data_IF_204785544642
#
_entry.id   IF_204785544642
#
_cell.length_a   1.000
_cell.length_b   1.000
_cell.length_c   1.000
_cell.angle_alpha   90.00
_cell.angle_beta   90.00
_cell.angle_gamma   90.00
#
_symmetry.space_group_name_H-M   'P 1'
#
loop_
_entity.id
_entity.type
_entity.pdbx_description
1 polymer ?
#
# COMPACT_ATOMS: atom_id res chain seq x y z
N UNK A 1 -26.12 1.22 5.83
CA UNK A 1 -25.82 2.06 5.06
C UNK A 1 -25.19 1.55 3.73
N UNK A 2 -25.19 1.90 2.45
CA UNK A 2 -24.73 1.83 1.64
C UNK A 2 -23.52 2.71 1.12
N UNK A 3 -22.56 2.40 1.08
CA UNK A 3 -21.34 2.78 1.25
C UNK A 3 -21.01 2.53 -0.34
N UNK A 4 -20.25 3.50 -1.20
CA UNK A 4 -20.02 3.63 -2.34
C UNK A 4 -18.14 3.82 -2.51
N UNK A 5 -17.19 2.38 -2.48
CA UNK A 5 -15.57 2.99 -2.37
C UNK A 5 -15.36 3.73 -3.47
N UNK A 6 -14.21 4.60 -3.68
CA UNK A 6 -13.30 4.75 -4.83
C UNK A 6 -11.90 4.63 -4.42
N UNK A 7 -11.58 3.51 -4.87
CA UNK A 7 -10.01 2.74 -4.42
C UNK A 7 -9.54 2.06 -5.75
N UNK A 8 -8.31 1.96 -5.88
CA UNK A 8 -7.28 1.00 -6.02
C UNK A 8 -7.97 -0.37 -5.32
N UNK A 9 -8.37 -1.29 -5.64
CA UNK A 9 -9.12 -1.84 -5.24
C UNK A 9 -8.11 -3.44 -5.85
N UNK A 10 -7.81 -3.67 -7.91
CA UNK A 10 -7.85 -4.73 -7.86
C UNK A 10 -5.76 -4.01 -8.26
N UNK A 11 -5.08 -5.49 -7.25
CA UNK A 11 -3.78 -4.85 -7.59
C UNK A 11 -2.79 -5.82 -6.16
N UNK A 12 -1.58 -5.17 -6.53
CA UNK A 12 -1.21 -5.77 -4.96
C UNK A 12 -0.43 -4.97 -4.51
N UNK A 13 -0.29 -3.53 -4.44
CA UNK A 13 0.00 -1.96 -3.91
C UNK A 13 -0.72 -2.17 -2.39
N UNK A 14 0.18 -1.18 -1.63
CA UNK A 14 -0.56 -1.25 -0.33
C UNK A 14 -1.51 -0.74 -0.29
N UNK A 15 -2.20 0.32 -1.17
CA UNK A 15 -3.46 0.57 -1.29
C UNK A 15 -4.78 -0.45 -1.66
N UNK A 16 -3.88 -0.95 -2.55
CA UNK A 16 -5.15 -2.39 -3.04
C UNK A 16 -5.31 -3.62 -1.81
N UNK A 17 -4.52 -3.77 -1.03
CA UNK A 17 -4.11 -4.37 -0.03
C UNK A 17 -4.94 -3.93 1.47
N UNK A 18 -4.75 -2.63 1.70
CA UNK A 18 -5.38 -2.10 2.52
C UNK A 18 -7.14 -1.82 2.57
N UNK A 19 -7.45 -1.38 1.05
CA UNK A 19 -8.66 -1.23 0.95
C UNK A 19 -9.26 -2.56 0.61
N UNK A 20 -8.54 -3.24 0.29
CA UNK A 20 -9.77 -5.19 0.64
C UNK A 20 -9.88 -4.99 1.78
N UNK A 21 -9.10 -4.82 2.87
CA UNK A 21 -9.30 -5.35 3.94
C UNK A 21 -10.03 -4.80 4.75
N UNK A 22 -9.83 -3.51 4.41
CA UNK A 22 -10.93 -2.17 5.07
C UNK A 22 -12.51 -2.57 4.73
N UNK A 23 -12.33 -2.27 3.04
CA UNK A 23 -13.92 -2.87 2.54
C UNK A 23 -14.73 -4.04 2.94
N UNK A 24 -13.75 -4.94 2.77
CA UNK A 24 -14.62 -6.47 3.16
C UNK A 24 -14.84 -6.65 4.51
N UNK A 25 -14.07 -5.93 5.43
CA UNK A 25 -14.47 -5.60 7.22
C UNK A 25 -15.60 -5.21 7.34
N UNK A 26 -16.31 -3.76 6.40
CA UNK A 26 -17.39 -2.87 6.13
C UNK A 26 -18.43 -3.62 5.50
N UNK A 27 -18.31 -4.23 4.69
CA UNK A 27 -19.10 -4.97 4.06
C UNK A 27 -19.66 -6.31 4.97
N UNK A 28 -19.15 -6.61 6.24
CA UNK A 28 -19.86 -7.44 7.19
C UNK A 28 -20.99 -6.78 7.55
N UNK A 29 -20.88 -5.32 7.61
CA UNK A 29 -22.39 -4.57 8.48
C UNK A 29 -22.75 -4.04 7.43
N UNK A 30 -22.41 -3.36 6.29
CA UNK A 30 -23.10 -2.32 5.89
C UNK A 30 -22.90 -3.04 3.99
N UNK A 31 -24.02 -2.32 3.35
CA UNK A 31 -23.90 -3.00 2.17
C UNK A 31 -22.45 -2.04 1.20
N UNK A 32 -21.04 -2.43 1.09
CA UNK A 32 -20.55 -1.60 0.45
C UNK A 32 -20.44 -2.19 -1.13
N UNK A 33 -20.30 -1.31 -2.07
CA UNK A 33 -19.95 -1.25 -3.31
C UNK A 33 -18.56 -0.85 -3.80
N UNK A 34 -17.55 -0.91 -4.66
CA UNK A 34 -16.38 -0.92 -4.98
C UNK A 34 -16.27 -0.28 -6.12
N UNK A 35 -15.85 0.95 -6.31
CA UNK A 35 -15.37 1.72 -8.04
C UNK A 35 -13.82 1.55 -7.95
N UNK A 36 -13.57 0.42 -8.55
CA UNK A 36 -12.37 0.50 -9.06
C UNK A 36 -11.32 1.44 -9.59
N UNK A 37 -10.25 2.23 -9.34
CA UNK A 37 -9.79 3.23 -9.82
C UNK A 37 -8.76 2.41 -10.38
N UNK A 38 -8.12 2.72 -11.65
CA UNK A 38 -7.01 2.25 -12.10
C UNK A 38 -5.91 3.75 -12.62
N UNK A 39 -4.93 3.83 -11.47
CA UNK A 39 -4.59 4.77 -11.43
C UNK A 39 -3.36 4.53 -12.43
N UNK A 40 -3.93 5.28 -13.43
CA UNK A 40 -2.36 5.64 -15.31
C UNK A 40 -2.03 4.15 -15.75
N UNK A 41 -1.62 4.75 -17.05
CA UNK A 41 -1.15 3.81 -17.51
C UNK A 41 0.32 2.73 -16.89
N UNK A 42 1.05 3.76 -16.27
CA UNK A 42 2.32 3.55 -15.74
C UNK A 42 1.89 1.99 -14.35
N UNK A 43 0.64 2.07 -14.22
CA UNK A 43 0.23 0.58 -13.22
C UNK A 43 -0.33 -0.22 -13.75
N UNK A 44 -0.27 -0.46 -15.14
CA UNK A 44 -0.27 -1.58 -15.93
C UNK A 44 0.39 -2.36 -16.09
N UNK A 45 2.28 -2.15 -15.76
CA UNK A 45 2.94 -3.61 -15.38
C UNK A 45 3.27 -4.02 -14.03
N UNK A 46 2.70 -2.86 -12.89
CA UNK A 46 2.37 -4.12 -11.33
C UNK A 46 1.22 -4.51 -11.32
N UNK A 47 0.42 -4.88 -12.24
CA UNK A 47 -1.08 -5.67 -11.99
C UNK A 47 -0.47 -6.85 -13.15
N UNK A 48 0.61 -7.25 -13.24
CA UNK A 48 0.88 -8.20 -14.04
C UNK A 48 2.41 -8.72 -13.18
N UNK A 49 1.95 -8.84 -12.25
CA UNK A 49 3.30 -9.91 -11.45
C UNK A 49 3.33 -11.21 -11.85
N UNK A 50 3.36 -12.09 -12.19
CA UNK A 50 3.39 -13.18 -13.06
C UNK A 50 3.02 -14.43 -11.63
N UNK A 51 3.49 -13.58 -10.53
CA UNK A 51 2.77 -14.61 -9.18
C UNK A 51 1.33 -14.40 -8.85
N UNK A 52 0.58 -12.75 -8.55
CA UNK A 52 -0.98 -12.86 -8.39
C UNK A 52 -1.80 -12.81 -8.96
N UNK A 53 -1.51 -13.77 -9.74
CA UNK A 53 -2.86 -13.90 -11.03
C UNK A 53 -4.05 -14.53 -9.95
N UNK A 54 -4.81 -13.51 -10.13
CA UNK A 54 -6.28 -13.18 -9.43
C UNK A 54 -6.46 -13.86 -7.82
N UNK A 55 -5.72 -14.67 -7.58
CA UNK A 55 -5.99 -15.50 -6.07
C UNK A 55 -6.13 -14.39 -5.22
N UNK A 56 -5.94 -13.63 -4.96
CA UNK A 56 -7.23 -12.16 -4.11
C UNK A 56 -8.56 -12.14 -4.25
N UNK A 57 -8.95 -12.81 -5.54
CA UNK A 57 -10.43 -12.18 -6.86
C UNK A 57 -11.24 -13.03 -5.84
N UNK A 58 -11.81 -13.32 -4.49
CA UNK A 58 -12.70 -13.82 -3.85
C UNK A 58 -13.88 -13.50 -4.56
N UNK A 59 -15.25 -14.19 -4.54
CA UNK A 59 -16.93 -14.33 -4.69
C UNK A 59 -16.88 -12.94 -4.11
N UNK A 60 -16.45 -12.96 -3.24
CA UNK A 60 -16.48 -11.62 -1.99
C UNK A 60 -16.38 -10.54 -2.66
N UNK A 61 -15.31 -10.24 -3.09
CA UNK A 61 -14.32 -9.09 -3.50
C UNK A 61 -15.11 -9.19 -5.16
N UNK A 62 -15.23 -9.64 -5.78
CA UNK A 62 -15.84 -9.83 -6.89
C UNK A 62 -17.23 -9.57 -7.15
N UNK A 63 -18.06 -9.50 -5.90
CA UNK A 63 -19.51 -9.12 -5.63
C UNK A 63 -19.76 -8.07 -5.03
N UNK A 64 -18.40 -6.92 -4.36
CA UNK A 64 -18.33 -5.70 -4.66
C UNK A 64 -18.00 -4.95 -5.07
N UNK A 65 -17.21 -5.22 -6.26
CA UNK A 65 -16.99 -4.39 -7.45
C UNK A 65 -18.52 -3.87 -8.39
N UNK A 66 -18.63 -2.27 -8.80
CA UNK A 66 -19.26 -1.99 -8.95
C UNK A 66 -18.57 -1.23 -10.23
N UNK A 67 -18.68 -1.92 -11.26
CA UNK A 67 -18.05 -1.44 -12.23
C UNK A 67 -18.82 -2.09 -13.50
N UNK A 68 -19.23 -1.16 -14.50
CA UNK A 68 -19.11 -1.66 -16.26
C UNK A 68 -17.83 -0.79 -16.60
N UNK A 69 -16.78 -1.53 -17.19
CA UNK A 69 -15.60 -1.36 -17.90
C UNK A 69 -16.37 -0.65 -19.18
N UNK A 70 -15.91 0.52 -19.89
CA UNK A 70 -16.09 1.25 -20.65
C UNK A 70 -14.93 0.90 -21.76
N UNK A 71 -15.49 0.33 -22.75
CA UNK A 71 -14.82 0.15 -24.09
C UNK A 71 -14.97 1.28 -24.95
N UNK A 72 -13.56 1.91 -25.52
CA UNK A 72 -14.39 2.83 -26.98
C UNK A 72 -14.78 1.77 -28.04
N UNK A 73 -15.36 2.36 -28.95
CA UNK A 73 -15.75 1.54 -30.13
C UNK A 73 -14.95 0.85 -30.75
N UNK A 74 -13.95 1.03 -30.72
CA UNK A 74 -12.86 0.18 -31.19
C UNK A 74 -12.52 -1.25 -30.30
N UNK A 75 -12.93 -1.10 -29.57
CA UNK A 75 -12.66 -2.37 -28.00
C UNK A 75 -11.85 -2.14 -27.13
N UNK A 76 -10.68 -0.92 -27.17
CA UNK A 76 -10.05 -0.59 -26.60
C UNK A 76 -10.72 -0.26 -24.83
N UNK A 77 -9.89 -0.39 -23.75
CA UNK A 77 -10.53 0.25 -22.45
C UNK A 77 -10.44 1.79 -22.84
N UNK A 78 -11.08 2.68 -22.59
CA UNK A 78 -11.22 4.28 -22.43
C UNK A 78 -10.05 4.48 -21.03
N UNK A 79 -9.07 5.60 -21.78
CA UNK A 79 -8.30 5.81 -20.84
C UNK A 79 -8.76 7.11 -19.47
N UNK A 80 -9.90 7.11 -19.63
CA UNK A 80 -10.74 7.83 -19.00
C UNK A 80 -12.23 6.99 -18.26
N UNK A 81 -11.94 7.03 -16.94
CA UNK A 81 -13.10 5.94 -16.54
C UNK A 81 -14.29 7.00 -16.38
N UNK A 82 -14.88 7.01 -17.20
CA UNK A 82 -16.28 7.83 -17.33
C UNK A 82 -16.73 6.18 -16.55
N UNK A 83 -17.19 5.96 -15.56
CA UNK A 83 -18.13 4.74 -15.11
C UNK A 83 -19.58 5.36 -15.22
N UNK A 84 -20.01 3.91 -15.54
CA UNK A 84 -21.82 4.16 -15.33
C UNK A 84 -22.15 3.99 -14.65
N UNK A 85 -23.16 4.52 -13.47
CA UNK A 85 -23.76 4.03 -12.61
C UNK A 85 -24.92 2.77 -12.50
N UNK A 86 -24.57 1.73 -12.02
CA UNK A 86 -26.29 0.71 -11.73
C UNK A 86 -27.31 1.66 -11.49
N UNK A 87 -28.02 2.07 -12.56
CA UNK A 87 -28.93 2.73 -11.60
C UNK A 87 -29.43 3.01 -10.39
N UNK A 88 -29.60 2.42 -9.75
CA UNK A 88 -29.93 1.57 -8.34
C UNK A 88 -29.31 1.80 -7.26
N UNK A 89 -28.21 2.39 -7.07
CA UNK A 89 -27.08 2.41 -6.24
C UNK A 89 -26.68 4.23 -5.64
N UNK A 90 -27.60 4.41 -5.29
CA UNK A 90 -27.81 5.76 -4.10
C UNK A 90 -27.01 5.36 -3.25
N UNK A 91 -25.59 5.97 -3.10
CA UNK A 91 -25.07 5.62 -1.22
C UNK A 91 -25.15 6.69 -0.56
N UNK A 92 -25.40 6.17 0.84
CA UNK A 92 -25.12 7.07 2.14
C UNK A 92 -24.01 8.13 1.92
N UNK A 93 -23.11 6.85 1.80
CA UNK A 93 -21.35 7.55 2.32
C UNK A 93 -20.77 6.78 1.01
N UNK A 94 -19.89 8.24 0.52
CA UNK A 94 -18.66 8.12 -0.43
C UNK A 94 -17.26 7.77 0.50
N UNK A 95 -16.18 6.77 0.03
CA UNK A 95 -15.24 6.90 1.08
C UNK A 95 -14.21 7.26 -0.44
N UNK A 96 -13.12 7.48 -0.48
CA UNK A 96 -12.19 7.88 -1.55
C UNK A 96 -11.07 7.49 -0.79
N UNK A 97 -10.04 6.29 -0.86
CA UNK A 97 -8.98 5.81 -0.72
C UNK A 97 -8.36 5.89 -1.37
N UNK A 98 -7.51 6.60 -1.94
CA UNK A 98 -6.50 7.30 -3.28
C UNK A 98 -5.95 7.89 -2.22
N UNK A 99 -4.31 8.04 -3.42
CA UNK A 99 -3.59 9.62 -3.46
C UNK A 99 -4.19 10.42 -2.99
N UNK A 100 -3.93 11.65 -2.60
CA UNK A 100 -4.37 12.91 -2.63
C UNK A 100 -4.41 13.74 -4.07
N UNK A 101 -3.80 13.20 -4.87
CA UNK A 101 -3.44 14.02 -5.57
C UNK A 101 -4.97 13.73 -6.66
N UNK A 102 -5.48 12.64 -6.34
CA UNK A 102 -6.58 12.05 -7.43
C UNK A 102 -8.00 12.24 -6.95
N UNK A 103 -7.91 12.97 -5.77
CA UNK A 103 -9.14 13.84 -4.96
C UNK A 103 -10.38 14.38 -6.18
N UNK A 104 -9.32 14.78 -6.72
CA UNK A 104 -10.42 15.64 -7.77
C UNK A 104 -11.51 15.57 -8.27
N UNK A 105 -12.42 13.97 -8.78
CA UNK A 105 -13.54 13.37 -9.22
C UNK A 105 -14.66 13.07 -8.40
N UNK A 106 -14.96 13.75 -7.44
CA UNK A 106 -15.39 13.26 -6.55
C UNK A 106 -16.95 14.06 -5.53
N UNK A 107 -16.48 15.36 -6.04
CA UNK A 107 -17.47 16.62 -6.02
C UNK A 107 -18.49 15.98 -5.76
N UNK A 108 -19.34 15.77 -7.25
CA UNK A 108 -20.45 15.43 -8.11
C UNK A 108 -20.95 14.26 -7.27
N UNK A 109 -20.97 13.72 -6.13
CA UNK A 109 -21.58 12.45 -5.69
C UNK A 109 -22.34 12.98 -4.36
N UNK A 110 -23.40 12.17 -4.96
CA UNK A 110 -24.47 12.30 -3.62
C UNK A 110 -23.94 11.80 -2.35
N UNK A 111 -24.53 11.87 -1.27
CA UNK A 111 -24.45 11.36 0.21
C UNK A 111 -23.16 11.97 1.01
N UNK A 112 -23.19 11.48 2.25
CA UNK A 112 -21.32 12.15 2.68
C UNK A 112 -20.31 12.05 2.51
N UNK A 113 -19.23 12.39 2.18
CA UNK A 113 -18.22 12.47 1.12
C UNK A 113 -16.61 12.41 2.18
N UNK A 114 -16.17 11.26 2.23
CA UNK A 114 -14.80 11.05 3.34
C UNK A 114 -13.62 10.70 2.70
N UNK A 115 -12.77 11.45 2.75
CA UNK A 115 -11.49 11.33 2.18
C UNK A 115 -10.78 10.97 3.29
N UNK A 116 -10.43 9.32 2.76
CA UNK A 116 -9.31 8.40 3.73
C UNK A 116 -8.09 8.82 3.07
N UNK A 117 -7.05 9.58 3.63
CA UNK A 117 -6.41 10.14 3.12
C UNK A 117 -5.04 9.56 3.70
N UNK A 118 -4.17 8.59 2.78
CA UNK A 118 -2.65 8.61 3.63
C UNK A 118 -1.46 9.56 3.05
N UNK A 119 -1.16 9.64 3.66
CA UNK A 119 0.29 10.81 3.14
C UNK A 119 1.33 10.72 3.98
N UNK A 120 2.42 10.95 3.30
CA UNK A 120 3.75 10.78 3.65
C UNK A 120 5.01 11.90 3.82
N UNK A 121 4.58 13.17 3.94
CA UNK A 121 5.29 14.27 4.15
C UNK A 121 4.51 15.13 5.64
N UNK A 122 5.27 15.83 5.87
CA UNK A 122 4.67 16.72 6.71
C UNK A 122 3.46 17.92 6.83
N UNK A 123 3.61 18.29 5.08
CA UNK A 123 3.22 19.44 4.82
C UNK A 123 2.21 19.09 3.04
N UNK A 124 0.92 18.69 3.19
CA UNK A 124 0.31 19.00 1.68
C UNK A 124 0.77 19.58 0.73
N UNK A 125 1.11 19.66 -0.61
CA UNK A 125 1.02 20.46 -1.72
C UNK A 125 -0.25 21.36 -1.34
N UNK A 126 -0.41 22.72 -2.01
CA UNK A 126 -1.50 23.66 -1.98
C UNK A 126 -2.86 22.86 -2.45
N UNK A 127 -2.86 22.59 -3.63
CA UNK A 127 -3.50 22.23 -4.60
C UNK A 127 -4.07 20.37 -4.37
N UNK A 128 -3.47 20.11 -3.25
CA UNK A 128 -4.00 19.00 -2.72
C UNK A 128 -4.74 18.97 -1.54
N UNK A 129 -4.10 19.60 -0.78
CA UNK A 129 -4.82 20.58 0.46
C UNK A 129 -6.44 20.82 -0.31
N UNK A 130 -6.26 21.97 -0.31
CA UNK A 130 -7.34 22.43 -1.18
C UNK A 130 -8.58 21.21 -1.80
N UNK A 131 -7.79 20.27 -1.86
CA UNK A 131 -8.99 19.43 -2.38
C UNK A 131 -9.84 18.40 -1.19
N UNK A 132 -8.89 18.34 -0.31
CA UNK A 132 -9.64 18.27 1.07
C UNK A 132 -10.84 18.99 1.56
N UNK A 133 -10.97 19.76 0.90
CA UNK A 133 -12.10 20.59 1.35
C UNK A 133 -13.57 20.31 0.98
N UNK A 134 -13.10 19.85 -0.49
CA UNK A 134 -14.42 19.03 -1.10
C UNK A 134 -15.14 17.93 -0.44
N UNK A 135 -14.83 17.09 0.43
CA UNK A 135 -15.13 16.38 1.56
C UNK A 135 -15.64 16.97 2.64
N UNK A 136 -16.67 16.22 3.47
CA UNK A 136 -17.17 16.58 4.44
C UNK A 136 -16.02 16.32 5.84
N UNK A 137 -15.43 15.03 5.64
CA UNK A 137 -14.68 14.71 6.38
C UNK A 137 -13.44 14.39 6.01
N UNK A 138 -12.49 14.16 6.63
CA UNK A 138 -11.04 13.81 6.49
C UNK A 138 -10.30 12.18 7.16
N UNK A 139 -10.47 11.37 6.90
CA UNK A 139 -9.48 10.56 7.49
C UNK A 139 -8.13 10.13 7.28
N UNK A 140 -7.74 10.19 8.84
CA UNK A 140 -6.27 9.59 8.66
C UNK A 140 -5.92 8.95 9.06
N UNK A 141 -4.72 7.98 8.86
CA UNK A 141 -4.18 6.69 9.68
C UNK A 141 -3.38 7.08 11.07
N UNK A 142 -3.09 8.48 11.78
CA UNK A 142 -2.04 8.57 12.52
C UNK A 142 -2.32 9.37 13.07
N UNK A 143 -2.26 9.90 14.38
CA UNK A 143 -1.81 10.97 14.88
C UNK A 143 -1.40 12.26 14.35
N UNK A 144 0.04 11.62 13.98
CA UNK A 144 1.20 12.38 13.40
C UNK A 144 0.38 13.11 12.00
N UNK A 145 -0.44 12.24 10.81
CA UNK A 145 -0.91 12.92 10.22
C UNK A 145 -1.98 14.04 10.59
N UNK A 146 -2.70 13.87 11.36
CA UNK A 146 -4.03 14.38 11.99
C UNK A 146 -2.85 16.01 12.33
N UNK A 147 -2.01 15.90 13.07
CA UNK A 147 -1.40 17.41 13.75
C UNK A 147 -0.75 17.83 12.51
N UNK A 148 0.02 17.05 11.46
CA UNK A 148 0.18 18.08 9.73
C UNK A 148 -1.12 18.69 9.30
N UNK A 149 -2.22 18.02 9.19
CA UNK A 149 -3.12 18.66 8.52
C UNK A 149 -3.63 19.63 9.43
N UNK A 150 -3.63 19.88 11.04
CA UNK A 150 -3.84 20.99 11.99
C UNK A 150 -3.24 21.89 11.40
N UNK A 151 -1.81 21.76 11.78
CA UNK A 151 -0.34 23.10 11.33
C UNK A 151 -0.94 23.45 10.30
N UNK A 152 -1.37 22.90 9.37
CA UNK A 152 -1.65 23.59 8.14
C UNK A 152 -2.97 24.33 7.99
N UNK A 153 -3.83 24.14 8.52
CA UNK A 153 -5.03 24.93 9.25
C UNK A 153 -6.08 24.32 8.69
N UNK A 154 -5.95 22.93 7.86
CA UNK A 154 -7.63 22.21 8.55
C UNK A 154 -8.68 21.99 9.49
N UNK A 155 -9.51 22.38 9.33
CA UNK A 155 -10.66 22.38 10.51
C UNK A 155 -10.28 21.40 11.20
N UNK A 156 -10.30 20.89 12.68
CA UNK A 156 -10.37 19.95 13.36
C UNK A 156 -11.52 19.20 13.65
N UNK A 157 -12.67 19.53 13.60
CA UNK A 157 -13.81 19.01 13.40
C UNK A 157 -14.02 18.32 12.12
N UNK A 158 -13.37 17.98 11.13
CA UNK A 158 -13.35 17.18 9.95
C UNK A 158 -12.46 16.66 9.39
N UNK A 159 -11.75 16.39 11.20
CA UNK A 159 -10.43 15.00 10.60
C UNK A 159 -11.09 13.81 11.74
N UNK A 160 -10.96 12.56 11.61
CA UNK A 160 -10.95 11.39 12.36
C UNK A 160 -9.93 10.52 12.22
N UNK A 161 -9.36 9.93 12.99
CA UNK A 161 -8.08 9.36 12.80
C UNK A 161 -8.78 7.89 12.87
N UNK A 162 -8.64 7.55 11.41
CA UNK A 162 -8.44 5.80 11.56
C UNK A 162 -7.38 5.13 11.18
N UNK A 163 -7.28 3.85 11.84
CA UNK A 163 -6.04 3.46 11.63
C UNK A 163 -6.07 2.23 10.71
N UNK A 164 -4.96 1.91 9.53
CA UNK A 164 -5.20 0.74 8.89
C UNK A 164 -5.58 -0.32 9.47
N UNK A 165 -4.76 -0.57 10.24
CA UNK A 165 -4.56 -2.00 11.08
C UNK A 165 -3.81 -3.22 10.38
N UNK A 166 -4.17 -4.33 10.96
CA UNK A 166 -3.51 -5.48 10.30
C UNK A 166 -4.65 -7.04 10.32
N UNK A 167 -4.52 -7.56 8.98
CA UNK A 167 -5.11 -8.98 9.42
C UNK A 167 -4.73 -9.62 10.24
N UNK A 168 -4.66 -10.10 11.42
CA UNK A 168 -4.37 -10.75 12.01
C UNK A 168 -4.74 -12.44 12.06
N UNK A 169 -5.59 -12.60 11.41
CA UNK A 169 -5.93 -14.07 10.89
C UNK A 169 -5.25 -14.67 9.37
N UNK A 170 -4.61 -13.59 8.94
CA UNK A 170 -3.16 -13.89 7.99
C UNK A 170 -2.18 -13.87 8.30
N UNK A 171 -0.99 -12.55 9.23
CA UNK A 171 -0.57 -12.15 9.09
C UNK A 171 -0.03 -12.46 11.06
N UNK A 172 0.50 -13.78 11.24
CA UNK A 172 0.33 -14.41 13.03
C UNK A 172 1.33 -15.41 13.24
N UNK A 173 1.78 -15.11 13.84
CA UNK A 173 2.84 -16.14 14.75
C UNK A 173 2.64 -17.72 14.25
N UNK A 174 4.16 -18.67 14.12
CA UNK A 174 3.42 -19.97 13.77
C UNK A 174 4.00 -20.00 14.81
N UNK A 175 3.27 -21.95 14.95
CA UNK A 175 3.45 -22.35 16.30
C UNK A 175 4.92 -22.72 16.57
N UNK A 176 5.31 -23.25 15.35
CA UNK A 176 7.30 -23.42 15.94
C UNK A 176 8.39 -22.82 14.78
N UNK A 177 9.19 -21.97 15.48
CA UNK A 177 10.10 -21.76 14.04
C UNK A 177 11.08 -22.23 13.88
N UNK A 178 11.27 -22.46 12.76
CA UNK A 178 12.22 -23.04 12.23
C UNK A 178 13.79 -22.95 12.59
N UNK A 179 14.23 -24.07 13.46
CA UNK A 179 15.70 -24.30 13.47
C UNK A 179 16.31 -23.23 12.05
N UNK A 180 17.40 -22.77 12.21
CA UNK A 180 18.31 -21.74 11.00
C UNK A 180 19.35 -21.80 11.70
N UNK A 181 20.67 -21.89 11.03
CA UNK A 181 22.01 -22.17 10.89
C UNK A 181 22.25 -20.37 11.27
N UNK A 182 21.54 -19.47 10.10
CA UNK A 182 21.89 -18.00 10.19
C UNK A 182 20.50 -17.12 11.08
N UNK A 183 20.69 -15.88 11.24
CA UNK A 183 19.90 -14.83 12.14
C UNK A 183 19.57 -14.55 11.08
N UNK A 184 18.38 -14.14 10.55
CA UNK A 184 17.41 -13.77 9.39
C UNK A 184 17.22 -12.47 9.92
N UNK A 185 18.00 -11.67 8.77
CA UNK A 185 16.97 -10.24 8.61
C UNK A 185 15.91 -10.22 7.51
N UNK A 186 14.66 -9.35 7.38
CA UNK A 186 14.13 -8.87 6.13
C UNK A 186 14.11 -7.38 6.11
N UNK A 187 14.00 -7.00 4.73
CA UNK A 187 13.69 -5.83 4.51
C UNK A 187 12.92 -5.68 3.06
N UNK A 188 11.74 -5.01 3.18
CA UNK A 188 10.22 -5.11 2.47
C UNK A 188 10.46 -3.44 2.14
N UNK A 189 10.52 -3.20 0.89
CA UNK A 189 10.07 -2.04 0.39
C UNK A 189 10.69 -1.55 -0.65
N UNK A 190 10.34 -0.72 -1.31
CA UNK A 190 11.05 -0.34 -2.71
C UNK A 190 11.97 0.49 -2.67
N UNK A 191 12.91 0.61 -3.81
CA UNK A 191 14.51 1.32 -3.42
C UNK A 191 14.08 2.65 -4.10
N UNK A 192 13.84 3.10 -2.61
CA UNK A 192 13.82 4.69 -3.19
C UNK A 192 14.23 5.03 -2.00
N UNK A 193 14.50 6.89 -2.04
CA UNK A 193 15.02 7.58 -0.86
C UNK A 193 14.25 8.18 0.46
N UNK A 194 12.90 7.79 -0.03
CA UNK A 194 12.18 7.67 0.95
C UNK A 194 12.06 6.46 2.08
N UNK A 195 12.15 5.80 1.26
CA UNK A 195 12.28 3.84 2.07
C UNK A 195 13.88 3.56 2.97
N UNK A 196 14.75 4.73 2.78
CA UNK A 196 16.17 4.79 3.36
C UNK A 196 16.75 3.09 2.67
N UNK A 197 16.42 2.54 1.61
CA UNK A 197 16.83 1.09 1.51
C UNK A 197 18.03 0.79 0.97
N UNK A 198 18.89 2.29 0.49
CA UNK A 198 20.51 1.81 0.17
C UNK A 198 21.14 1.98 1.76
N UNK A 199 20.40 2.94 2.87
CA UNK A 199 20.64 3.15 4.41
C UNK A 199 20.91 1.37 4.40
N UNK A 200 19.60 0.96 4.66
CA UNK A 200 19.77 -0.19 5.33
C UNK A 200 20.86 -1.11 4.54
N UNK A 201 20.53 -1.69 3.47
CA UNK A 201 21.63 -2.20 2.92
C UNK A 201 23.14 -1.84 2.81
N UNK A 202 23.44 -0.66 3.03
CA UNK A 202 25.15 -0.23 3.11
C UNK A 202 25.29 -0.73 4.91
N UNK A 203 24.22 -0.26 5.58
CA UNK A 203 24.19 -0.79 6.85
C UNK A 203 24.96 -2.00 7.53
N UNK A 204 23.74 -3.03 6.69
CA UNK A 204 24.15 -4.40 7.04
C UNK A 204 25.46 -5.20 6.48
N UNK A 205 25.36 -4.57 5.43
CA UNK A 205 26.72 -5.55 4.36
C UNK A 205 28.11 -4.99 5.60
N UNK A 206 28.10 -3.60 5.96
CA UNK A 206 29.29 -3.06 6.85
C UNK A 206 29.08 -3.46 8.04
N UNK A 207 27.96 -3.86 8.80
CA UNK A 207 28.24 -4.25 10.38
C UNK A 207 28.71 -6.31 10.18
N UNK A 208 27.99 -6.61 9.03
CA UNK A 208 27.86 -8.44 9.20
C UNK A 208 29.04 -8.53 8.20
N UNK A 209 29.77 -7.62 7.72
CA UNK A 209 31.16 -8.10 6.67
C UNK A 209 31.82 -9.54 7.04
N UNK A 210 32.32 -9.50 8.15
CA UNK A 210 32.92 -10.76 8.87
C UNK A 210 32.12 -11.71 9.34
N UNK A 211 30.59 -12.20 9.06
CA UNK A 211 29.91 -12.90 10.03
C UNK A 211 29.44 -13.87 8.58
N UNK A 212 29.46 -14.87 9.06
CA UNK A 212 28.68 -15.98 7.64
C UNK A 212 27.28 -16.63 8.61
N UNK A 213 27.30 -16.16 9.71
CA UNK A 213 25.81 -16.16 10.60
C UNK A 213 24.76 -15.69 10.88
N UNK A 214 24.58 -14.63 9.53
CA UNK A 214 23.61 -13.47 9.13
C UNK A 214 23.34 -13.71 7.82
N UNK A 215 21.92 -13.36 7.34
CA UNK A 215 21.85 -12.96 5.77
C UNK A 215 20.65 -11.81 6.13
N UNK A 216 20.06 -11.12 5.55
CA UNK A 216 18.98 -10.11 5.14
C UNK A 216 18.63 -10.40 3.67
N UNK A 217 17.35 -10.89 4.09
CA UNK A 217 16.47 -10.91 2.61
C UNK A 217 16.34 -9.68 2.51
N UNK A 218 16.08 -9.29 1.06
CA UNK A 218 15.26 -8.02 0.67
C UNK A 218 14.64 -8.04 -0.66
N UNK A 219 13.68 -7.79 -0.73
CA UNK A 219 12.01 -7.74 -1.50
C UNK A 219 12.59 -5.97 -1.85
N UNK A 220 13.41 -5.72 -2.43
CA UNK A 220 13.73 -4.08 -3.07
C UNK A 220 13.03 -3.21 -4.61
N UNK A 221 12.42 -4.03 -5.28
CA UNK A 221 12.41 -4.04 -6.54
C UNK A 221 11.91 -2.59 -6.76
N UNK A 222 12.36 -1.69 -7.92
CA UNK A 222 11.02 -0.32 -8.28
C UNK A 222 11.06 0.04 -9.60
N UNK A 223 10.14 -0.41 -9.85
CA UNK A 223 9.61 -0.11 -11.23
C UNK A 223 9.78 1.29 -11.71
N UNK A 224 9.44 1.82 -10.77
CA UNK A 224 10.14 3.58 -11.53
C UNK A 224 11.45 4.28 -11.48
N UNK A 225 12.12 4.42 -12.26
CA UNK A 225 12.96 5.05 -11.95
C UNK A 225 13.24 6.21 -12.28
N UNK A 226 12.94 6.85 -10.99
CA UNK A 226 13.17 7.62 -10.16
C UNK A 226 14.12 8.35 -10.46
N UNK A 227 15.22 7.53 -9.87
CA UNK A 227 16.82 8.07 -10.04
C UNK A 227 17.53 7.47 -11.32
N UNK A 228 17.25 7.47 -12.41
CA UNK A 228 17.70 7.24 -13.58
C UNK A 228 18.22 5.69 -13.60
N UNK A 229 18.06 4.82 -12.48
CA UNK A 229 18.18 3.51 -12.66
C UNK A 229 17.32 2.49 -12.63
N UNK A 230 16.98 1.70 -13.63
CA UNK A 230 16.27 0.40 -14.28
C UNK A 230 16.15 -0.58 -13.85
N UNK A 231 17.44 -0.83 -12.48
CA UNK A 231 17.22 -2.38 -11.87
C UNK A 231 18.41 -2.59 -10.89
N UNK A 232 17.36 -3.52 -9.60
CA UNK A 232 18.29 -3.83 -8.74
C UNK A 232 19.80 -3.87 -8.76
N UNK A 233 20.15 -4.58 -10.12
CA UNK A 233 21.79 -4.73 -9.85
C UNK A 233 22.28 -2.73 -10.54
N UNK A 234 21.55 -2.42 -11.03
CA UNK A 234 22.42 -0.83 -11.38
C UNK A 234 22.21 -0.22 -10.17
N UNK A 235 21.30 0.10 -9.29
CA UNK A 235 21.21 0.63 -8.17
C UNK A 235 22.77 -0.02 -7.12
N UNK A 236 22.76 -1.30 -6.99
CA UNK A 236 23.61 -2.43 -6.00
C UNK A 236 25.35 -1.70 -6.34
N UNK A 237 25.43 -1.58 -7.98
CA UNK A 237 26.91 -1.02 -8.79
C UNK A 237 27.17 0.67 -8.34
N UNK A 238 25.73 1.02 -8.24
CA UNK A 238 25.82 2.86 -8.22
C UNK A 238 26.60 3.38 -6.96
N UNK A 239 25.71 2.22 -5.83
CA UNK A 239 25.80 2.67 -4.61
C UNK A 239 27.29 1.60 -3.74
N UNK A 240 27.85 0.98 -4.51
CA UNK A 240 28.94 -0.18 -4.31
C UNK A 240 28.60 -0.65 -3.02
N UNK A 241 27.53 -1.68 -2.70
CA UNK A 241 26.90 -2.41 -2.13
C UNK A 241 27.65 -3.84 -1.75
N UNK A 242 28.21 -4.16 -0.67
CA UNK A 242 29.08 -5.33 -0.66
C UNK A 242 27.33 -6.71 -0.54
N UNK A 243 27.17 -7.30 -1.44
CA UNK A 243 25.93 -8.51 -1.35
C UNK A 243 26.03 -9.69 -0.67
N UNK A 244 27.17 -10.14 0.05
CA UNK A 244 28.17 -11.44 0.62
C UNK A 244 26.67 -12.16 1.28
N UNK A 245 26.22 -11.13 2.26
CA UNK A 245 25.39 -11.74 3.11
C UNK A 245 23.71 -11.06 2.74
N UNK A 246 23.59 -10.62 1.66
CA UNK A 246 21.97 -10.51 0.91
C UNK A 246 21.44 -11.00 -0.04
N UNK A 247 20.38 -11.45 0.53
CA UNK A 247 19.75 -11.88 -0.71
C UNK A 247 18.76 -11.28 -1.20
N UNK A 248 18.70 -10.82 -2.62
CA UNK A 248 17.58 -10.17 -3.21
C UNK A 248 16.34 -10.99 -4.02
N UNK A 249 14.90 -10.66 -3.22
CA UNK A 249 13.92 -11.45 -3.30
C UNK A 249 13.28 -10.43 -4.71
N UNK A 250 12.87 -10.62 -6.23
CA UNK A 250 12.22 -10.85 -6.93
C UNK A 250 10.60 -10.68 -6.79
N UNK A 251 10.01 -10.03 -5.79
CA UNK A 251 8.34 -9.86 -6.08
C UNK A 251 7.91 -11.30 -5.28
N UNK A 252 8.15 -11.23 -4.28
CA UNK A 252 7.81 -12.46 -3.46
C UNK A 252 6.75 -13.34 -3.86
N UNK A 253 5.41 -14.07 -4.09
CA UNK A 253 4.41 -14.36 -3.87
C UNK A 253 3.90 -13.72 -2.47
N UNK A 254 2.10 -13.84 -2.57
CA UNK A 254 1.93 -13.81 -1.13
C UNK A 254 2.54 -14.21 -0.45
N UNK A 255 2.34 -15.92 -0.86
CA UNK A 255 2.36 -16.85 0.53
C UNK A 255 3.67 -16.59 1.16
N UNK A 256 4.81 -16.63 0.13
CA UNK A 256 6.59 -16.18 0.33
C UNK A 256 6.40 -15.23 1.34
N UNK A 257 6.19 -13.77 0.75
CA UNK A 257 5.97 -12.95 1.67
C UNK A 257 5.54 -12.90 3.01
N UNK A 258 4.25 -13.96 3.38
CA UNK A 258 3.77 -14.17 4.66
C UNK A 258 5.27 -15.05 5.43
N UNK A 259 5.27 -16.20 4.51
CA UNK A 259 6.62 -17.22 5.61
C UNK A 259 7.99 -16.43 5.44
N UNK A 260 8.08 -15.39 4.90
CA UNK A 260 9.28 -14.39 4.92
C UNK A 260 9.13 -14.09 6.56
N UNK A 261 8.34 -13.07 6.61
CA UNK A 261 7.76 -12.17 8.07
C UNK A 261 7.68 -13.20 9.10
N UNK A 262 7.02 -14.05 8.96
CA UNK A 262 7.18 -15.36 9.77
C UNK A 262 8.32 -16.01 10.74
N UNK A 263 8.93 -16.23 9.96
CA UNK A 263 10.23 -16.77 9.42
C UNK A 263 11.65 -16.41 10.08
N UNK A 264 11.28 -15.11 9.68
CA UNK A 264 12.29 -14.00 9.99
C UNK A 264 12.44 -13.94 11.69
N UNK A 265 14.10 -13.33 12.00
CA UNK A 265 14.59 -13.17 13.70
C UNK A 265 14.32 -11.58 13.87
N UNK A 266 14.42 -10.68 12.49
CA UNK A 266 14.19 -9.31 12.92
C UNK A 266 13.78 -8.36 11.38
N UNK A 267 12.56 -7.80 11.50
CA UNK A 267 12.21 -6.98 10.66
C UNK A 267 12.97 -5.33 10.44
N UNK A 268 13.78 -4.96 9.34
CA UNK A 268 14.59 -3.79 9.69
C UNK A 268 13.68 -2.93 8.29
N UNK A 269 13.55 -1.81 8.79
CA UNK A 269 13.75 -0.58 8.09
C UNK A 269 13.84 0.97 8.44
N UNK A 270 14.52 1.42 7.60
CA UNK A 270 15.06 3.42 7.98
C UNK A 270 14.33 4.22 7.26
N UNK A 271 12.50 3.80 7.04
CA UNK A 271 12.35 4.93 5.99
C UNK A 271 12.07 6.00 6.72
N UNK A 272 12.32 7.13 5.73
CA UNK A 272 12.32 8.55 6.43
C UNK A 272 11.12 9.50 6.61
N UNK A 273 10.26 8.60 5.78
CA UNK A 273 8.42 8.39 6.15
C UNK A 273 7.40 8.15 5.59
N UNK A 274 6.58 7.57 6.40
CA UNK A 274 5.34 6.59 6.19
C UNK A 274 3.90 7.41 6.08
N UNK A 275 3.22 6.73 5.95
CA UNK A 275 1.66 7.08 5.91
C UNK A 275 1.24 6.14 7.15
N UNK A 276 1.92 4.68 7.10
CA UNK A 276 1.41 3.74 7.89
C UNK A 276 2.76 2.74 8.13
N UNK A 277 3.31 2.21 6.92
CA UNK A 277 4.21 1.31 6.87
C UNK A 277 3.79 -0.68 7.05
N UNK A 278 2.73 -0.07 6.27
CA UNK A 278 2.07 -1.63 6.30
C UNK A 278 3.01 -3.05 6.53
N UNK A 279 4.58 -3.20 5.70
CA UNK A 279 4.94 -4.00 6.11
C UNK A 279 5.49 -4.28 7.73
N UNK A 280 6.08 -3.21 7.92
CA UNK A 280 6.57 -3.17 9.51
C UNK A 280 4.98 -4.11 10.46
N UNK A 281 4.15 -3.83 10.61
CA UNK A 281 3.01 -3.82 10.89
C UNK A 281 2.67 -5.34 11.14
N UNK A 282 2.38 -5.49 9.87
CA UNK A 282 2.45 -7.21 9.25
C UNK A 282 3.46 -8.04 9.76
N UNK A 283 4.45 -7.41 9.87
CA UNK A 283 6.06 -8.43 10.74
C UNK A 283 6.27 -8.40 12.07
N UNK A 284 5.30 -7.36 13.03
CA UNK A 284 5.16 -7.37 14.19
C UNK A 284 4.34 -8.33 14.75
N UNK A 285 2.78 -8.48 13.49
CA UNK A 285 1.77 -9.44 14.05
C UNK A 285 2.03 -10.72 13.89
N UNK A 286 3.08 -11.19 12.46
CA UNK A 286 3.64 -12.14 12.81
C UNK A 286 4.83 -12.81 14.19
N UNK A 287 4.98 -11.79 15.27
CA UNK A 287 5.67 -11.94 16.27
C UNK A 287 7.18 -11.52 15.49
N UNK A 288 6.95 -11.09 15.01
CA UNK A 288 8.71 -10.36 14.30
C UNK A 288 9.14 -9.28 14.98
N UNK A 289 9.92 -9.17 15.53
CA UNK A 289 10.98 -8.27 15.83
C UNK A 289 10.62 -7.04 15.01
N UNK A 290 10.88 -5.68 15.57
CA UNK A 290 11.27 -4.67 14.18
C UNK A 290 12.07 -3.21 14.94
#
# INVERSE_FOLDING_TARGET
MKILAHTSFIGTTGYANHARSFFCALNKHHTVKVRNLTIGNSWKGMNHTPHDGESYMTDEIKGMLYQQTLYNTDGTMTDHPMYSYQENFIPDVNIVLVETNNHYFYDNYNGYKIAYNVWESTRYPDEFFKRLFYFDEVWVPTHWQYDCLIEQGYPKERISIVPEGVDVTVFKPIEKFPERDKIRFVHFGRWDYRKGTTEVLKAFAEEFKDQDDVELLASVENPFPFDGMNSTEERIKHHNIDTKNITFLNFPSREDYINYLQTAHVFVSCARSEGWNLPLIEAMACGTPA
#
